data_IF_057710285575
#
_entry.id   IF_057710285575
#
_cell.length_a   1.000
_cell.length_b   1.000
_cell.length_c   1.000
_cell.angle_alpha   90.00
_cell.angle_beta   90.00
_cell.angle_gamma   90.00
#
_symmetry.space_group_name_H-M   'P 1'
#
loop_
_entity.id
_entity.type
_entity.pdbx_description
1 polymer ?
#
# COMPACT_ATOMS: atom_id res chain seq x y z
N UNK A 1 0.88 3.30 -21.54
CA UNK A 1 1.39 3.87 -20.97
C UNK A 1 2.21 2.28 -20.21
N UNK A 2 3.38 2.55 -19.12
CA UNK A 2 3.67 1.27 -18.64
C UNK A 2 3.39 0.90 -17.55
N UNK A 3 2.15 1.39 -17.04
CA UNK A 3 1.26 1.15 -15.63
C UNK A 3 0.50 0.15 -15.67
N UNK A 4 0.36 -0.66 -14.75
CA UNK A 4 -0.51 -1.93 -14.56
C UNK A 4 -1.43 -1.40 -13.13
N UNK A 5 -2.67 -1.83 -13.26
CA UNK A 5 -3.68 -1.25 -12.56
C UNK A 5 -3.84 -3.26 -12.07
N UNK A 6 -3.92 -3.07 -10.95
CA UNK A 6 -4.26 -4.33 -10.40
C UNK A 6 -5.80 -4.30 -9.25
N UNK A 7 -7.17 -4.95 -9.77
CA UNK A 7 -8.47 -4.87 -9.00
C UNK A 7 -8.56 -5.43 -7.72
N UNK A 8 -8.97 -4.51 -6.99
CA UNK A 8 -9.40 -5.32 -5.68
C UNK A 8 -10.61 -5.50 -5.69
N UNK A 9 -11.37 -6.34 -5.60
CA UNK A 9 -12.61 -6.83 -5.53
C UNK A 9 -13.54 -6.65 -4.33
N UNK A 10 -12.75 -6.76 -3.33
CA UNK A 10 -13.34 -6.30 -1.92
C UNK A 10 -12.43 -5.72 -1.17
N UNK A 11 -13.10 -4.43 -0.36
CA UNK A 11 -12.11 -3.71 0.13
C UNK A 11 -11.24 -4.75 1.31
N UNK A 12 -11.71 -5.22 1.46
CA UNK A 12 -10.85 -6.23 2.89
C UNK A 12 -9.44 -6.93 2.25
N UNK A 13 -9.56 -7.48 0.59
CA UNK A 13 -8.78 -7.78 -0.07
C UNK A 13 -7.35 -7.02 -0.33
N UNK A 14 -7.36 -5.93 -0.21
CA UNK A 14 -6.46 -4.94 -0.75
C UNK A 14 -5.23 -4.97 0.44
N UNK A 15 -4.94 -5.25 1.07
CA UNK A 15 -3.52 -5.69 1.75
C UNK A 15 -2.78 -6.81 0.60
N UNK A 16 -3.91 -7.66 0.64
CA UNK A 16 -3.41 -9.16 -0.21
C UNK A 16 -3.03 -8.55 -1.65
N UNK A 17 -4.11 -7.95 -2.23
CA UNK A 17 -3.06 -7.19 -3.63
C UNK A 17 -2.40 -6.75 -3.26
N UNK A 18 -1.85 -5.77 -2.45
CA UNK A 18 -0.38 -4.96 -2.59
C UNK A 18 0.71 -6.11 -2.21
N UNK A 19 0.48 -6.56 -0.98
CA UNK A 19 1.55 -7.86 -1.38
C UNK A 19 1.74 -8.31 -2.82
N UNK A 20 0.38 -8.91 -3.67
CA UNK A 20 0.64 -9.88 -4.99
C UNK A 20 1.39 -8.87 -5.60
N UNK A 21 1.14 -7.29 -5.87
CA UNK A 21 1.70 -6.41 -6.78
C UNK A 21 2.78 -6.39 -6.88
N UNK A 22 3.88 -6.62 -5.33
CA UNK A 22 5.23 -6.19 -5.29
C UNK A 22 5.79 -7.64 -5.17
N UNK A 23 4.85 -8.71 -5.07
CA UNK A 23 5.81 -10.58 -5.42
C UNK A 23 6.01 -11.02 -6.55
N UNK A 24 4.82 -10.29 -7.79
CA UNK A 24 5.05 -10.62 -9.02
C UNK A 24 5.36 -9.75 -10.01
N UNK A 25 4.95 -8.39 -9.62
CA UNK A 25 5.48 -7.60 -10.43
C UNK A 25 6.86 -6.46 -10.32
N UNK A 26 7.55 -6.56 -8.94
CA UNK A 26 8.53 -5.66 -8.71
C UNK A 26 8.22 -4.59 -8.91
N UNK A 27 7.60 -3.35 -9.32
CA UNK A 27 7.50 -2.53 -9.63
C UNK A 27 8.62 -1.17 -9.15
N UNK A 28 8.89 0.12 -9.72
CA UNK A 28 9.43 0.98 -9.07
C UNK A 28 8.43 1.67 -8.09
N UNK A 29 7.64 1.77 -8.37
CA UNK A 29 6.50 2.60 -7.87
C UNK A 29 5.18 1.88 -7.66
N UNK A 30 4.11 1.81 -6.39
CA UNK A 30 3.10 1.57 -5.97
C UNK A 30 2.42 2.50 -5.53
N UNK A 31 1.24 3.15 -6.24
CA UNK A 31 0.27 4.22 -5.88
C UNK A 31 -1.18 3.65 -5.52
N UNK A 32 -1.92 3.83 -4.23
CA UNK A 32 -2.61 3.06 -3.66
C UNK A 32 -4.06 4.42 -3.45
N UNK A 33 -5.07 4.23 -3.26
CA UNK A 33 -5.89 5.61 -2.31
C UNK A 33 -5.68 5.52 -1.32
N UNK A 34 -5.97 4.82 -0.71
CA UNK A 34 -6.19 5.19 0.50
C UNK A 34 -5.06 3.69 1.65
N UNK A 35 -5.09 4.08 2.52
CA UNK A 35 -4.21 3.35 3.65
C UNK A 35 -5.41 3.86 4.87
N UNK A 36 -6.04 2.28 5.33
CA UNK A 36 -6.78 2.50 6.59
C UNK A 36 -6.80 1.56 7.83
N UNK A 37 -6.17 0.42 7.16
CA UNK A 37 -6.30 -0.68 8.07
C UNK A 37 -4.86 -1.12 8.80
N UNK A 38 -4.74 -1.93 9.51
CA UNK A 38 -3.27 -2.26 10.16
C UNK A 38 -2.76 -3.14 9.12
N UNK A 39 -3.45 -4.74 8.46
CA UNK A 39 -2.76 -5.28 7.48
C UNK A 39 -2.57 -4.31 6.25
N UNK A 40 -3.13 -3.06 5.82
CA UNK A 40 -2.58 -2.62 4.86
C UNK A 40 -1.17 -1.52 5.10
N UNK A 41 -1.17 -1.11 6.70
CA UNK A 41 0.53 -0.76 6.69
C UNK A 41 1.04 -1.39 6.94
N UNK A 42 0.72 -2.72 7.25
CA UNK A 42 1.67 -3.64 7.00
C UNK A 42 2.43 -4.05 5.93
N UNK A 43 1.48 -4.12 5.14
CA UNK A 43 1.77 -4.44 3.87
C UNK A 43 2.23 -3.75 2.75
N UNK A 44 1.90 -1.91 3.44
CA UNK A 44 3.30 -1.18 2.97
C UNK A 44 4.52 -1.10 3.56
N UNK A 45 4.37 -1.17 4.59
CA UNK A 45 6.24 -2.09 5.20
C UNK A 45 6.70 -3.10 4.48
N UNK A 46 6.28 -3.59 4.08
CA UNK A 46 6.51 -5.00 2.96
C UNK A 46 7.01 -4.99 1.79
N UNK A 47 6.26 -3.58 1.45
CA UNK A 47 6.31 -3.00 -0.21
C UNK A 47 8.16 -2.09 0.16
N UNK A 48 7.52 -1.23 0.94
CA UNK A 48 8.85 -0.24 1.35
C UNK A 48 10.36 -1.00 1.30
N UNK A 49 10.11 -2.51 2.51
CA UNK A 49 11.35 -3.25 3.01
C UNK A 49 11.91 -3.91 1.97
N UNK A 50 11.30 -4.29 0.90
CA UNK A 50 11.82 -4.78 -1.10
C UNK A 50 11.98 -3.64 -1.89
N UNK A 51 11.90 -2.02 -1.23
CA UNK A 51 12.71 -0.97 -2.18
C UNK A 51 12.04 -0.36 -2.98
N UNK A 52 10.69 -0.96 -3.27
CA UNK A 52 9.78 -0.47 -4.05
C UNK A 52 9.21 1.15 -3.26
N UNK A 53 9.08 1.88 -4.01
CA UNK A 53 8.23 3.43 -3.68
C UNK A 53 6.90 2.88 -3.36
N UNK A 54 6.46 3.39 -2.19
CA UNK A 54 4.99 3.65 -2.35
C UNK A 54 4.33 4.81 -1.88
N UNK A 55 3.32 5.06 -2.46
CA UNK A 55 2.85 6.51 -2.39
C UNK A 55 1.03 6.01 -2.40
N UNK A 56 0.47 6.47 -1.06
CA UNK A 56 -0.86 6.61 -0.62
C UNK A 56 -1.42 7.90 0.60
N UNK A 57 -2.41 8.00 0.17
CA UNK A 57 -3.03 8.89 1.01
C UNK A 57 -3.41 8.22 2.09
N UNK A 58 -3.58 8.66 3.25
CA UNK A 58 -4.07 8.18 4.46
C UNK A 58 -4.94 9.34 5.33
N UNK A 59 -6.02 9.03 6.40
CA UNK A 59 -6.68 9.36 6.80
C UNK A 59 -6.55 10.17 7.76
N UNK A 60 -6.19 11.40 8.80
CA UNK A 60 -5.65 11.59 9.49
C UNK A 60 -6.32 12.81 10.41
N UNK A 61 -6.72 13.10 11.42
CA UNK A 61 -6.65 14.90 11.76
C UNK A 61 -5.81 15.64 12.14
N UNK A 62 -4.46 14.46 12.51
CA UNK A 62 -3.17 15.35 12.51
C UNK A 62 -2.01 14.02 12.36
N UNK A 63 -0.80 15.33 11.75
CA UNK A 63 0.17 14.26 11.20
C UNK A 63 0.59 13.65 12.42
N UNK A 64 0.51 13.62 13.64
CA UNK A 64 0.73 12.62 14.80
C UNK A 64 -0.17 11.30 14.70
N UNK A 65 -0.97 11.56 14.24
CA UNK A 65 -2.25 10.07 14.44
C UNK A 65 -1.48 9.26 13.33
N UNK A 66 -1.07 9.89 12.00
CA UNK A 66 -0.31 9.23 10.93
C UNK A 66 0.76 8.52 11.11
N UNK A 67 1.75 9.55 12.12
CA UNK A 67 3.02 8.78 11.72
C UNK A 67 3.11 7.49 13.46
N UNK A 68 2.08 7.43 14.14
CA UNK A 68 2.03 6.35 14.81
C UNK A 68 2.83 4.78 13.83
N UNK A 69 3.61 4.69 13.86
CA UNK A 69 4.15 3.32 13.65
C UNK A 69 4.00 2.15 14.14
N UNK A 70 2.42 1.38 13.53
CA UNK A 70 2.38 -0.25 14.44
C UNK A 70 3.63 -1.22 14.27
#
# INVERSE_FOLDING_TARGET
GRARRMQVARTVEQHAVMIEAVENHMPQVIVIDEIGTELEAAAARTIAERGVQLVATAHGNSLGNLLVNP
#
